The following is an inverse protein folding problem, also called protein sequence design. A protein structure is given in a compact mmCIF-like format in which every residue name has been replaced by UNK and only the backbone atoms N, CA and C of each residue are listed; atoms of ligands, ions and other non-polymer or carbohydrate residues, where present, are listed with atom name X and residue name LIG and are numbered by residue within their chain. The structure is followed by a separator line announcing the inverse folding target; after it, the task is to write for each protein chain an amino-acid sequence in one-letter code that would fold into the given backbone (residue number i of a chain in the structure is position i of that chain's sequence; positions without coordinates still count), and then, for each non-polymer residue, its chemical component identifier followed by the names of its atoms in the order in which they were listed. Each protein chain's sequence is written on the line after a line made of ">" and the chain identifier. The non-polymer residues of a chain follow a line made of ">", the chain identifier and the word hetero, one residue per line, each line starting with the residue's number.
data_IF_153668710384
#
_entry.id   IF_153668710384
#
_cell.length_a   1.000
_cell.length_b   1.000
_cell.length_c   1.000
_cell.angle_alpha   90.00
_cell.angle_beta   90.00
_cell.angle_gamma   90.00
#
_symmetry.space_group_name_H-M   'P 1'
#
loop_
_entity.id
_entity.type
_entity.pdbx_description
1 polymer ?
#
# COMPACT_ATOMS: atom_id res chain seq x y z
N UNK A 1 -14.19 70.36 1.74
CA UNK A 1 -14.10 68.79 0.85
C UNK A 1 -12.31 68.52 0.83
N UNK A 2 -12.19 67.50 1.77
CA UNK A 2 -10.78 66.93 1.29
C UNK A 2 -10.73 65.16 1.86
N UNK A 3 -11.42 64.78 1.70
CA UNK A 3 -11.22 62.64 2.09
C UNK A 3 -9.83 62.14 1.76
N UNK A 4 -9.51 62.07 2.39
CA UNK A 4 -8.21 61.06 2.59
C UNK A 4 -8.29 59.90 3.23
N UNK A 5 -8.60 58.59 3.39
CA UNK A 5 -8.49 57.39 4.01
C UNK A 5 -7.60 56.59 2.88
N UNK A 6 -6.40 56.60 4.12
CA UNK A 6 -5.07 55.91 3.49
C UNK A 6 -5.33 54.40 3.83
N UNK A 7 -5.41 53.49 3.27
CA UNK A 7 -5.62 52.09 3.41
C UNK A 7 -4.24 51.61 2.68
N UNK A 8 -3.31 50.82 4.28
CA UNK A 8 -2.33 50.28 3.99
C UNK A 8 -2.50 48.59 3.35
N UNK A 9 -3.01 48.30 2.19
CA UNK A 9 -2.88 46.73 1.27
C UNK A 9 -1.36 45.79 1.68
N UNK A 10 -1.88 45.36 2.65
CA UNK A 10 -1.36 44.00 2.92
C UNK A 10 -1.10 43.09 2.08
N UNK A 11 0.14 42.93 1.51
CA UNK A 11 -0.40 41.82 0.59
C UNK A 11 0.43 40.42 1.22
N UNK A 12 -0.35 39.58 1.65
CA UNK A 12 0.56 38.12 2.40
C UNK A 12 0.63 37.28 1.15
N UNK A 13 2.11 36.85 1.54
CA UNK A 13 2.44 35.70 0.30
C UNK A 13 2.46 34.62 0.95
N UNK A 14 1.70 33.71 0.23
CA UNK A 14 1.26 32.34 0.59
C UNK A 14 2.27 31.63 -0.23
N UNK A 15 3.56 31.69 0.72
CA UNK A 15 4.70 30.16 0.21
C UNK A 15 3.64 28.96 0.45
N UNK A 16 3.31 28.42 -1.02
CA UNK A 16 3.14 27.18 -1.64
C UNK A 16 4.21 26.26 -0.82
N UNK A 17 4.29 25.49 0.26
CA UNK A 17 4.96 24.69 0.57
C UNK A 17 5.09 23.02 -0.48
N UNK A 18 4.93 23.05 -1.45
CA UNK A 18 4.77 21.52 -1.88
C UNK A 18 5.36 20.25 -1.12
N UNK A 19 4.42 19.14 -0.70
CA UNK A 19 4.82 18.46 -0.09
C UNK A 19 5.69 17.45 -1.03
N UNK A 20 6.73 17.37 -1.00
CA UNK A 20 7.48 15.56 -1.34
C UNK A 20 6.59 14.75 -0.37
N UNK A 21 5.86 14.17 -1.46
CA UNK A 21 5.32 12.74 -0.25
C UNK A 21 6.27 11.96 -1.10
N UNK A 22 7.14 12.02 0.12
CA UNK A 22 7.91 10.48 0.14
C UNK A 22 7.03 9.23 -0.41
N UNK A 23 7.18 8.56 -1.74
CA UNK A 23 7.01 7.96 -2.52
C UNK A 23 7.07 6.20 -1.88
N UNK A 24 6.14 5.96 -0.90
CA UNK A 24 6.13 4.75 -0.08
C UNK A 24 5.26 3.44 -0.62
N UNK A 25 5.97 2.13 -0.40
CA UNK A 25 5.11 1.29 -0.54
C UNK A 25 3.58 1.38 -0.17
N UNK A 26 2.38 1.40 -0.08
CA UNK A 26 1.21 1.45 0.45
C UNK A 26 0.71 0.24 0.59
N UNK A 27 0.37 -0.17 1.77
CA UNK A 27 -0.61 -1.24 2.23
C UNK A 27 -1.58 -1.22 1.49
N UNK A 28 -2.20 -2.54 0.84
CA UNK A 28 -3.65 -2.31 0.09
C UNK A 28 -4.48 -3.32 0.79
N UNK A 29 -4.17 -4.42 1.30
CA UNK A 29 -4.98 -5.27 2.00
C UNK A 29 -4.42 -6.16 3.33
N UNK A 30 -4.72 -6.83 3.73
CA UNK A 30 -4.22 -7.80 4.74
C UNK A 30 -5.00 -9.24 4.61
N UNK A 31 -4.89 -10.40 4.89
CA UNK A 31 -5.71 -11.43 5.16
C UNK A 31 -5.06 -12.72 5.81
N UNK A 32 -5.45 -13.71 5.99
CA UNK A 32 -5.00 -15.43 5.96
C UNK A 32 -6.27 -16.70 5.52
N UNK A 33 -5.24 -17.24 5.54
CA UNK A 33 -5.35 -18.59 4.49
C UNK A 33 -4.59 -20.08 5.03
N UNK A 34 -5.39 -20.90 4.81
CA UNK A 34 -4.59 -22.48 5.46
C UNK A 34 -3.63 -22.02 6.70
N UNK A 35 -2.18 -21.94 7.15
CA UNK A 35 -1.76 -21.56 8.29
C UNK A 35 -0.88 -20.21 7.83
N UNK A 36 -1.70 -19.75 7.23
CA UNK A 36 -0.58 -18.46 6.52
C UNK A 36 -1.41 -17.31 6.50
N UNK A 37 -0.50 -15.70 7.01
CA UNK A 37 -1.40 -14.76 6.88
C UNK A 37 -0.50 -14.17 5.86
N UNK A 38 -1.34 -13.00 5.04
CA UNK A 38 -0.33 -11.93 4.27
C UNK A 38 -0.92 -10.42 4.59
N UNK A 39 0.25 -9.73 3.92
CA UNK A 39 -0.39 -8.54 3.43
C UNK A 39 0.07 -8.51 1.87
N UNK A 40 -0.78 -7.01 1.36
CA UNK A 40 -0.43 -6.91 0.30
C UNK A 40 -0.43 -5.51 0.10
N UNK A 41 0.81 -5.48 -0.78
CA UNK A 41 1.59 -4.09 -1.06
C UNK A 41 1.70 -3.84 -2.34
N UNK A 42 1.48 -2.25 -2.37
CA UNK A 42 1.67 -1.53 -3.91
C UNK A 42 3.05 -1.07 -3.96
N UNK A 43 3.51 -1.54 -4.49
CA UNK A 43 5.48 -0.52 -5.33
C UNK A 43 5.11 0.70 -5.06
N UNK A 44 6.38 1.16 -4.63
CA UNK A 44 6.11 3.00 -4.68
C UNK A 44 5.79 2.98 -6.22
N UNK A 45 6.29 2.54 -7.25
CA UNK A 45 5.82 3.12 -8.73
C UNK A 45 4.57 3.14 -8.82
N UNK A 46 3.85 2.53 -8.11
CA UNK A 46 2.32 1.59 -8.57
C UNK A 46 2.55 0.69 -9.74
N UNK A 47 3.79 0.65 -10.09
CA UNK A 47 3.98 -0.86 -10.91
C UNK A 47 3.43 -1.93 -10.84
N UNK A 48 3.48 -2.31 -9.56
CA UNK A 48 3.32 -4.03 -9.39
C UNK A 48 2.72 -3.79 -7.59
N UNK A 49 2.10 -4.95 -7.40
CA UNK A 49 2.12 -5.44 -6.01
C UNK A 49 2.62 -6.38 -5.74
N UNK A 50 3.12 -6.98 -4.37
CA UNK A 50 3.83 -8.26 -3.79
C UNK A 50 3.17 -8.44 -2.44
N UNK A 51 3.24 -9.50 -1.86
CA UNK A 51 2.82 -10.16 -0.75
C UNK A 51 3.78 -9.93 -0.12
N UNK A 52 3.78 -10.11 1.38
CA UNK A 52 4.64 -10.14 2.59
C UNK A 52 3.64 -11.26 2.90
N UNK A 53 4.20 -12.20 3.79
CA UNK A 53 3.41 -13.52 4.54
C UNK A 53 4.40 -14.02 5.42
N UNK A 54 3.24 -14.53 6.28
CA UNK A 54 3.73 -15.08 7.32
C UNK A 54 2.99 -16.06 8.05
N UNK A 55 3.63 -17.16 8.74
CA UNK A 55 2.79 -18.06 9.28
C UNK A 55 2.11 -17.37 10.35
N UNK A 56 0.63 -17.84 10.40
CA UNK A 56 -0.45 -17.15 11.14
C UNK A 56 -0.40 -16.78 12.52
N UNK A 57 0.34 -18.02 13.16
CA UNK A 57 0.76 -17.77 14.56
C UNK A 57 1.80 -16.60 15.54
N UNK A 58 2.48 -16.36 13.63
CA UNK A 58 3.71 -15.03 14.18
C UNK A 58 3.26 -13.90 13.33
N UNK A 59 2.39 -13.72 13.13
CA UNK A 59 1.56 -12.81 12.01
C UNK A 59 1.34 -11.37 13.15
N UNK A 60 2.24 -10.13 12.93
CA UNK A 60 2.31 -9.51 14.20
C UNK A 60 3.10 -9.30 15.04
N UNK A 61 3.84 -10.20 15.08
CA UNK A 61 5.13 -10.75 16.07
C UNK A 61 6.53 -10.96 15.99
N UNK A 62 6.54 -11.16 14.53
CA UNK A 62 8.20 -11.02 13.83
C UNK A 62 7.70 -10.94 12.41
N UNK A 63 8.92 -10.88 11.69
CA UNK A 63 9.31 -10.38 10.79
C UNK A 63 8.42 -11.16 9.75
N UNK A 64 8.16 -11.11 8.34
CA UNK A 64 7.33 -11.84 7.37
C UNK A 64 8.11 -13.35 7.50
N UNK A 65 7.70 -14.56 7.10
CA UNK A 65 8.20 -15.74 7.01
C UNK A 65 9.13 -15.49 5.13
N UNK A 66 7.92 -15.03 4.28
CA UNK A 66 8.78 -14.54 3.09
C UNK A 66 8.27 -13.33 2.41
N UNK A 67 8.75 -12.85 1.38
CA UNK A 67 8.71 -11.73 0.57
C UNK A 67 8.24 -12.10 -0.67
N UNK A 68 7.15 -12.22 -1.16
CA UNK A 68 6.85 -12.71 -3.08
C UNK A 68 7.67 -11.75 -3.93
N UNK A 69 7.88 -12.19 -4.93
CA UNK A 69 8.29 -11.16 -5.95
C UNK A 69 6.81 -10.36 -6.77
N UNK A 70 7.26 -9.11 -7.49
CA UNK A 70 6.47 -8.45 -7.60
C UNK A 70 5.16 -9.13 -8.74
N UNK A 71 3.94 -8.67 -8.87
CA UNK A 71 2.63 -9.22 -9.30
C UNK A 71 2.24 -8.26 -10.06
N UNK A 72 1.70 -8.27 -11.64
CA UNK A 72 1.05 -6.90 -12.13
C UNK A 72 0.22 -6.85 -11.71
N UNK A 73 -0.71 -7.40 -10.85
CA UNK A 73 -1.84 -7.02 -9.91
C UNK A 73 -2.38 -7.43 -9.46
N UNK A 74 -3.23 -7.11 -8.32
CA UNK A 74 -3.01 -7.75 -6.79
C UNK A 74 -4.11 -9.14 -7.19
N UNK A 75 -4.74 -8.94 -7.89
CA UNK A 75 -5.80 -10.21 -7.82
C UNK A 75 -4.54 -11.33 -8.47
N UNK A 76 -3.62 -11.55 -9.36
CA UNK A 76 -2.64 -12.26 -9.27
C UNK A 76 -1.67 -12.40 -7.98
N UNK A 77 -1.13 -11.59 -7.39
CA UNK A 77 -0.76 -11.60 -6.37
C UNK A 77 -1.90 -12.25 -4.86
N UNK A 78 -3.12 -12.13 -4.90
CA UNK A 78 -3.92 -12.97 -4.08
C UNK A 78 -4.16 -14.60 -4.68
N UNK A 79 -4.03 -14.60 -6.11
CA UNK A 79 -4.21 -16.23 -6.46
C UNK A 79 -3.33 -16.73 -6.40
N UNK A 80 -1.90 -16.36 -6.41
CA UNK A 80 -0.80 -16.83 -5.75
C UNK A 80 -0.71 -17.22 -4.29
N UNK A 81 -1.09 -16.20 -3.56
CA UNK A 81 -1.38 -16.70 -1.85
C UNK A 81 -2.40 -17.99 -2.18
N UNK A 82 -3.54 -17.74 -2.42
CA UNK A 82 -4.51 -18.94 -2.57
C UNK A 82 -4.09 -20.02 -2.97
N UNK A 83 -3.24 -20.15 -3.61
CA UNK A 83 -2.79 -21.48 -4.61
C UNK A 83 -1.46 -22.13 -3.81
N UNK A 84 -0.18 -21.38 -3.10
CA UNK A 84 0.59 -21.92 -2.31
C UNK A 84 0.30 -21.78 -1.25
N UNK A 85 -0.50 -21.06 -0.55
CA UNK A 85 -0.59 -20.82 1.20
C UNK A 85 -1.80 -21.26 1.63
N UNK A 86 -2.40 -20.84 1.56
CA UNK A 86 -4.03 -20.76 1.68
C UNK A 86 -4.79 -22.43 1.76
N UNK A 87 -3.99 -22.70 0.38
CA UNK A 87 -4.18 -24.90 0.11
C UNK A 87 -6.03 -24.78 -0.43
N UNK A 88 -6.18 -23.45 -0.91
CA UNK A 88 -7.98 -23.31 -1.79
C UNK A 88 -7.27 -23.98 -2.97
N UNK A 89 -8.57 -24.14 -3.35
CA UNK A 89 -9.09 -25.12 -4.92
C UNK A 89 -9.50 -23.97 -5.51
N UNK A 90 -9.07 -23.59 -6.66
CA UNK A 90 -9.14 -22.93 -7.35
C UNK A 90 -8.80 -22.85 -9.01
N UNK A 91 -9.63 -22.22 -9.95
CA UNK A 91 -9.47 -22.64 -11.67
C UNK A 91 -8.01 -22.00 -11.69
N UNK A 92 -7.92 -21.34 -11.16
CA UNK A 92 -5.98 -20.92 -11.57
C UNK A 92 -5.66 -21.66 -11.15
N UNK A 93 -5.38 -23.00 -9.90
CA UNK A 93 -4.84 -23.58 -9.79
C UNK A 93 -5.60 -25.08 -9.19
N UNK A 94 -5.59 -25.85 -10.26
CA UNK A 94 -6.48 -27.18 -9.88
C UNK A 94 -5.64 -27.92 -9.32
N UNK A 95 -6.18 -28.75 -7.72
CA UNK A 95 -5.29 -29.30 -7.15
C UNK A 95 -5.77 -31.00 -7.75
#
# INVERSE_FOLDING_TARGET
>A
MISKILVPLLTSLTVMTVATVAQADALVSNGSGGDYSYELWQNTDNRGYYLKIWRRESYGKEEAYTTSSSFESSQKALEHFDCNYADKSLPACPK
#
